data_IF_031905472201
#
_entry.id   IF_031905472201
#
_cell.length_a   1.000
_cell.length_b   1.000
_cell.length_c   1.000
_cell.angle_alpha   90.00
_cell.angle_beta   90.00
_cell.angle_gamma   90.00
#
_symmetry.space_group_name_H-M   'P 1'
#
loop_
_entity.id
_entity.type
_entity.pdbx_description
1 polymer ?
#
# COMPACT_ATOMS: atom_id res chain seq x y z
N UNK A 1 11.98 24.43 -13.41
CA UNK A 1 12.15 24.54 -11.06
C UNK A 1 11.09 24.76 -11.11
N UNK A 2 9.89 24.56 -10.10
CA UNK A 2 9.14 24.51 -9.45
C UNK A 2 9.53 26.13 -8.41
N UNK A 3 9.43 27.40 -8.33
CA UNK A 3 9.61 28.53 -7.50
C UNK A 3 9.25 28.07 -6.00
N UNK A 4 8.76 27.19 -5.54
CA UNK A 4 8.25 26.72 -4.04
C UNK A 4 7.93 24.76 -4.61
N UNK A 5 7.89 24.07 -3.42
CA UNK A 5 7.99 22.92 -3.50
C UNK A 5 7.20 22.66 -1.94
N UNK A 6 5.97 22.38 -1.97
CA UNK A 6 5.28 21.76 -0.78
C UNK A 6 5.35 20.62 -0.52
N UNK A 7 6.09 19.74 0.45
CA UNK A 7 5.85 18.41 0.56
C UNK A 7 4.97 18.16 1.72
N UNK A 8 4.43 16.85 1.28
CA UNK A 8 3.05 16.47 2.44
C UNK A 8 3.22 14.71 2.63
N UNK A 9 4.06 14.09 3.40
CA UNK A 9 4.26 12.87 3.44
C UNK A 9 4.02 12.33 5.16
N UNK A 10 3.99 11.20 4.99
CA UNK A 10 4.07 10.36 6.63
C UNK A 10 5.10 9.24 6.28
N UNK A 11 6.23 9.17 5.72
CA UNK A 11 7.28 7.60 5.43
C UNK A 11 7.87 8.58 6.09
N UNK A 12 8.61 7.47 7.02
CA UNK A 12 10.14 7.62 8.09
C UNK A 12 11.01 8.34 7.39
N UNK A 13 10.96 7.61 5.94
CA UNK A 13 12.28 7.47 4.85
C UNK A 13 12.29 9.16 4.19
N UNK A 14 11.57 10.11 4.59
CA UNK A 14 11.24 10.88 4.17
C UNK A 14 12.39 11.99 4.20
N UNK A 15 12.98 12.63 3.35
CA UNK A 15 14.20 13.65 3.50
C UNK A 15 13.49 15.29 4.11
N UNK A 16 12.88 15.38 3.78
CA UNK A 16 12.30 17.14 3.89
C UNK A 16 12.83 17.59 2.66
N UNK A 17 12.72 17.36 1.42
CA UNK A 17 13.02 18.02 -0.06
C UNK A 17 12.20 18.93 0.16
N UNK A 18 11.11 19.46 0.48
CA UNK A 18 10.34 20.84 -0.07
C UNK A 18 11.03 21.88 0.71
N UNK A 19 10.31 22.81 0.20
CA UNK A 19 10.23 24.19 0.57
C UNK A 19 9.89 24.28 1.94
N UNK A 20 8.44 23.49 2.13
CA UNK A 20 7.50 23.42 3.11
C UNK A 20 7.29 22.15 3.19
N UNK A 21 7.44 21.40 3.89
CA UNK A 21 7.55 20.29 4.62
C UNK A 21 6.27 19.88 5.81
N UNK A 22 5.35 19.76 5.59
CA UNK A 22 4.09 18.82 6.41
C UNK A 22 4.31 17.47 6.61
N UNK A 23 5.74 16.75 7.51
CA UNK A 23 5.99 14.77 7.80
C UNK A 23 5.38 14.60 8.83
N UNK A 24 4.69 13.75 8.96
CA UNK A 24 4.06 13.48 10.52
C UNK A 24 4.45 12.02 10.05
N UNK A 25 5.11 11.21 10.27
CA UNK A 25 5.30 10.10 10.85
C UNK A 25 4.19 8.75 11.77
N UNK A 26 4.17 9.30 12.55
CA UNK A 26 2.52 9.12 13.21
C UNK A 26 1.09 8.76 12.50
N UNK A 27 0.75 9.44 11.39
CA UNK A 27 -0.33 9.75 10.53
C UNK A 27 -0.32 8.52 10.07
N UNK A 28 -1.96 7.85 9.82
CA UNK A 28 -2.02 6.38 9.15
C UNK A 28 -1.46 6.49 7.75
N UNK A 29 -1.61 7.79 6.94
CA UNK A 29 -1.46 7.89 5.36
C UNK A 29 -1.37 9.13 5.13
N UNK A 30 -0.78 9.75 4.04
CA UNK A 30 -0.72 11.17 3.39
C UNK A 30 -2.14 11.88 3.16
N UNK A 31 -3.20 10.63 2.65
CA UNK A 31 -4.41 10.83 2.52
C UNK A 31 -4.85 11.85 4.10
N UNK A 32 -4.39 11.01 5.26
CA UNK A 32 -4.17 11.11 6.04
C UNK A 32 -5.04 12.65 6.57
N UNK A 33 -3.22 13.45 6.75
CA UNK A 33 -2.78 14.53 6.50
C UNK A 33 -3.81 15.51 5.52
N UNK A 34 -4.07 15.53 4.43
CA UNK A 34 -4.78 15.72 3.30
C UNK A 34 -6.08 16.26 3.84
N UNK A 35 -6.61 15.22 4.36
CA UNK A 35 -8.36 15.21 5.06
C UNK A 35 -7.72 16.32 6.80
N UNK A 36 -6.79 16.29 7.32
CA UNK A 36 -7.02 17.30 8.17
C UNK A 36 -7.11 18.38 8.01
N UNK A 37 -5.98 18.69 6.90
CA UNK A 37 -5.73 20.34 6.53
C UNK A 37 -7.24 20.54 6.05
N UNK A 38 -8.02 20.00 5.05
CA UNK A 38 -9.15 19.91 4.64
C UNK A 38 -9.86 20.53 5.56
N UNK A 39 -9.82 20.15 6.77
CA UNK A 39 -10.61 20.23 7.80
C UNK A 39 -10.42 21.59 8.68
N UNK A 40 -9.02 21.85 8.81
CA UNK A 40 -8.54 22.83 9.47
C UNK A 40 -9.09 24.54 8.97
N UNK A 41 -9.22 24.01 6.91
CA UNK A 41 -9.43 25.04 6.42
C UNK A 41 -10.93 25.55 6.41
N UNK A 42 -11.65 24.58 6.77
CA UNK A 42 -12.83 24.45 6.54
C UNK A 42 -13.76 24.30 4.97
N UNK A 43 -12.92 23.50 4.28
CA UNK A 43 -12.98 23.27 2.79
C UNK A 43 -13.87 22.26 2.43
N UNK A 44 -15.07 22.67 2.08
CA UNK A 44 -15.89 21.43 1.48
C UNK A 44 -15.77 20.18 0.82
N UNK A 45 -15.19 18.79 1.58
CA UNK A 45 -15.07 17.87 0.90
C UNK A 45 -16.36 17.15 -0.08
N UNK A 46 -15.78 16.93 -1.26
CA UNK A 46 -17.01 16.74 -2.65
C UNK A 46 -16.58 14.86 -2.13
N UNK A 47 -17.71 13.95 -2.72
CA UNK A 47 -18.43 12.76 -2.28
C UNK A 47 -16.34 11.97 -3.02
N UNK A 48 -16.56 12.56 -4.62
CA UNK A 48 -15.60 12.28 -5.27
C UNK A 48 -14.01 12.62 -4.49
N UNK A 49 -13.66 13.11 -3.64
CA UNK A 49 -12.45 13.67 -3.24
C UNK A 49 -12.34 12.57 -1.75
N UNK A 50 -13.63 12.41 -1.37
CA UNK A 50 -14.06 11.74 0.02
C UNK A 50 -13.30 10.54 -0.39
N UNK A 51 -14.03 9.70 -1.22
CA UNK A 51 -13.21 8.54 -1.91
C UNK A 51 -11.87 8.39 -1.99
N UNK A 52 -11.03 9.71 -2.33
CA UNK A 52 -9.85 9.79 -3.07
C UNK A 52 -8.98 9.33 -1.50
N UNK A 53 -9.59 10.20 -0.66
CA UNK A 53 -8.82 10.34 1.15
C UNK A 53 -9.11 8.71 1.46
N UNK A 54 -10.22 8.57 1.52
CA UNK A 54 -11.00 7.35 2.10
C UNK A 54 -10.07 5.96 1.51
N UNK A 55 -9.55 5.52 0.06
CA UNK A 55 -8.84 5.03 -0.44
C UNK A 55 -7.31 4.45 -0.16
N UNK A 56 -6.80 6.16 0.10
CA UNK A 56 -5.52 6.30 0.88
C UNK A 56 -4.95 5.50 2.27
N UNK A 57 -6.41 5.76 2.99
CA UNK A 57 -6.48 5.52 4.59
C UNK A 57 -6.95 4.34 4.47
N UNK A 58 -7.04 3.41 3.64
CA UNK A 58 -7.69 1.64 3.85
C UNK A 58 -6.10 1.15 2.92
N UNK A 59 -5.86 2.07 2.42
CA UNK A 59 -4.84 1.43 1.41
C UNK A 59 -3.35 1.50 2.29
N UNK A 60 -2.68 2.26 3.41
CA UNK A 60 -2.16 2.35 3.72
C UNK A 60 -2.04 1.71 5.36
N UNK A 61 -3.61 1.73 5.57
CA UNK A 61 -3.76 0.65 6.83
C UNK A 61 -3.72 -0.66 6.88
N UNK A 62 -3.85 -1.36 5.14
CA UNK A 62 -3.85 -2.79 4.92
C UNK A 62 -4.92 -3.26 5.10
N UNK A 63 -6.40 -2.54 4.71
CA UNK A 63 -7.84 -2.26 5.28
C UNK A 63 -7.50 -2.19 6.99
N UNK A 64 -7.53 -1.13 7.78
CA UNK A 64 -7.30 -1.08 8.94
C UNK A 64 -6.61 -2.15 9.80
N UNK A 65 -5.73 -2.96 9.35
CA UNK A 65 -5.28 -4.37 9.85
C UNK A 65 -3.46 -3.88 9.98
N UNK A 66 -3.17 -2.84 9.79
CA UNK A 66 -1.47 -2.89 10.54
C UNK A 66 -1.27 -1.72 11.38
N UNK A 67 -0.55 -1.76 12.26
CA UNK A 67 0.15 -1.04 13.32
C UNK A 67 -0.15 0.25 13.37
N UNK A 68 -0.29 1.29 12.47
CA UNK A 68 -0.63 2.10 12.02
C UNK A 68 -1.53 2.75 11.95
N UNK A 69 -3.02 1.91 12.18
CA UNK A 69 -4.18 2.02 12.12
C UNK A 69 -4.57 2.64 13.68
N UNK A 70 -4.81 4.30 13.57
CA UNK A 70 -4.76 4.92 14.86
C UNK A 70 -6.23 4.85 14.96
N UNK A 71 -6.56 5.71 15.78
CA UNK A 71 -7.99 6.22 16.24
C UNK A 71 -8.48 7.01 15.60
N UNK A 72 -7.40 8.34 15.18
CA UNK A 72 -7.65 9.26 13.99
C UNK A 72 -8.47 8.75 12.66
N UNK A 73 -6.92 7.65 12.10
CA UNK A 73 -8.01 7.02 10.84
C UNK A 73 -9.13 6.32 10.98
N UNK A 74 -9.35 5.83 11.60
CA UNK A 74 -10.66 5.29 11.99
C UNK A 74 -11.97 5.97 11.68
N UNK A 75 -11.75 7.18 12.46
CA UNK A 75 -12.78 8.52 12.66
C UNK A 75 -13.01 9.50 11.61
N UNK A 76 -11.59 9.77 10.80
CA UNK A 76 -11.38 9.99 9.21
C UNK A 76 -12.39 9.48 8.24
N UNK A 77 -12.07 8.28 8.32
CA UNK A 77 -12.55 6.95 7.55
C UNK A 77 -14.09 6.80 7.57
N UNK A 78 -14.96 6.97 8.99
CA UNK A 78 -15.94 7.42 8.84
C UNK A 78 -16.85 8.40 8.70
N UNK A 79 -15.90 9.73 8.80
CA UNK A 79 -16.07 11.22 8.01
C UNK A 79 -16.58 10.98 6.56
N UNK A 80 -15.51 10.11 6.16
CA UNK A 80 -14.79 10.58 4.70
C UNK A 80 -16.08 9.13 4.06
N UNK A 81 -17.48 8.34 4.84
CA UNK A 81 -18.14 7.81 4.46
C UNK A 81 -19.27 8.55 4.50
N UNK A 82 -19.38 9.25 5.91
CA UNK A 82 -20.83 10.10 5.51
C UNK A 82 -20.57 11.20 4.86
N UNK A 83 -19.34 12.04 4.39
CA UNK A 83 -19.40 12.41 3.15
C UNK A 83 -19.66 11.81 1.54
N UNK A 84 -19.57 10.53 1.50
CA UNK A 84 -20.06 10.07 0.51
C UNK A 84 -19.24 8.59 -0.38
N UNK A 85 -18.02 8.95 0.49
CA UNK A 85 -17.21 7.68 0.12
C UNK A 85 -18.23 6.28 -0.18
N UNK A 86 -17.93 5.48 -1.13
CA UNK A 86 -18.53 4.14 -0.95
C UNK A 86 -17.30 3.06 -0.95
N UNK A 87 -17.25 2.75 0.62
CA UNK A 87 -16.50 1.97 1.21
C UNK A 87 -16.40 0.70 0.68
N UNK A 88 -17.63 0.17 0.54
CA UNK A 88 -17.59 -1.70 -0.33
C UNK A 88 -16.85 -1.49 -1.84
N UNK A 89 -17.11 -0.46 -2.54
CA UNK A 89 -16.83 -0.70 -3.48
C UNK A 89 -15.06 0.00 -3.67
N UNK A 90 -14.42 0.46 -3.00
CA UNK A 90 -13.27 1.25 -2.63
C UNK A 90 -12.48 -0.16 -1.94
N UNK A 91 -13.02 -0.66 -0.97
CA UNK A 91 -12.73 -1.94 -0.69
C UNK A 91 -12.36 -2.90 -1.54
N UNK A 92 -13.40 -3.54 -2.66
CA UNK A 92 -13.60 -4.25 -3.30
C UNK A 92 -12.06 -3.95 -4.42
N UNK A 93 -12.41 -2.57 -5.18
CA UNK A 93 -11.16 -2.29 -5.83
C UNK A 93 -9.99 -2.29 -5.60
N UNK A 94 -9.59 -2.28 -4.49
CA UNK A 94 -8.49 -2.45 -3.96
C UNK A 94 -7.72 -3.39 -3.54
N UNK A 95 -8.53 -4.42 -3.35
CA UNK A 95 -8.01 -5.71 -2.47
C UNK A 95 -9.21 -7.45 -3.36
N UNK A 96 -10.00 -6.67 -3.73
CA UNK A 96 -10.39 -7.79 -4.86
C UNK A 96 -10.35 -7.79 -6.67
N UNK A 97 -9.57 -6.83 -7.07
CA UNK A 97 -9.25 -7.01 -8.57
C UNK A 97 -8.17 -7.22 -8.40
N UNK A 98 -8.07 -8.57 -8.90
CA UNK A 98 -6.58 -9.20 -9.31
C UNK A 98 -6.40 -9.92 -10.74
N UNK A 99 -5.39 -9.71 -11.45
CA UNK A 99 -5.49 -10.34 -12.62
C UNK A 99 -5.21 -11.99 -12.53
N UNK A 100 -5.77 -12.72 -13.11
CA UNK A 100 -5.89 -14.06 -13.39
C UNK A 100 -3.53 -14.43 -13.34
N UNK A 101 -3.29 -13.65 -13.99
CA UNK A 101 -1.84 -14.21 -14.30
C UNK A 101 -1.47 -13.76 -12.72
N UNK A 102 -1.45 -12.61 -11.60
CA UNK A 102 -1.18 -12.84 -10.71
C UNK A 102 -1.45 -13.62 -9.64
N UNK A 103 -2.95 -14.29 -9.92
CA UNK A 103 -3.58 -15.79 -8.83
C UNK A 103 -2.44 -16.70 -9.40
N UNK A 104 -2.04 -16.66 -11.21
CA UNK A 104 -1.18 -18.39 -10.87
C UNK A 104 0.31 -17.96 -10.59
N UNK A 105 0.71 -16.77 -10.96
CA UNK A 105 2.14 -16.62 -9.85
C UNK A 105 2.13 -16.82 -8.27
N UNK A 106 1.37 -16.66 -7.53
CA UNK A 106 1.11 -16.67 -6.36
C UNK A 106 1.49 -18.00 -6.04
N UNK A 107 -0.04 -19.02 -7.06
CA UNK A 107 -0.06 -20.95 -6.66
C UNK A 107 1.45 -21.09 -7.30
N UNK A 108 1.97 -20.78 -8.20
CA UNK A 108 3.58 -21.56 -8.37
C UNK A 108 4.74 -20.81 -7.40
N UNK A 109 4.40 -19.76 -6.52
CA UNK A 109 5.18 -19.40 -5.45
C UNK A 109 4.55 -20.49 -4.14
N UNK A 110 3.25 -20.64 -3.56
CA UNK A 110 3.14 -21.57 -2.40
C UNK A 110 3.19 -23.18 -3.24
N UNK A 111 3.24 -23.57 -4.25
CA UNK A 111 4.02 -25.15 -4.57
C UNK A 111 5.84 -25.09 -3.82
N UNK A 112 6.49 -23.85 -3.99
CA UNK A 112 7.36 -24.28 -3.95
C UNK A 112 7.24 -24.15 -2.01
N UNK A 113 6.56 -23.85 -1.33
CA UNK A 113 6.44 -23.78 0.48
C UNK A 113 7.17 -24.77 0.66
N UNK A 114 8.33 -24.90 1.69
CA UNK A 114 8.83 -25.51 2.80
C UNK A 114 8.68 -24.80 3.77
N UNK A 115 8.39 -25.82 4.85
CA UNK A 115 8.45 -25.49 6.27
C UNK A 115 9.32 -26.20 6.92
N UNK A 116 10.42 -25.40 8.04
CA UNK A 116 11.88 -25.93 8.25
C UNK A 116 11.29 -25.77 9.83
N UNK A 117 11.39 -27.29 10.07
CA UNK A 117 10.65 -27.20 11.83
C UNK A 117 12.08 -26.50 12.88
N UNK A 118 12.05 -25.75 13.13
CA UNK A 118 12.54 -24.63 14.09
C UNK A 118 12.64 -23.11 14.33
N UNK A 119 11.91 -22.81 15.54
CA UNK A 119 11.92 -21.55 16.27
C UNK A 119 11.69 -20.31 14.95
N UNK A 120 10.45 -20.14 14.12
CA UNK A 120 10.30 -18.68 13.37
C UNK A 120 11.38 -18.34 12.43
N UNK A 121 11.22 -19.08 11.16
CA UNK A 121 12.07 -18.51 10.24
C UNK A 121 11.84 -19.30 9.16
N UNK A 122 10.69 -18.74 8.08
CA UNK A 122 10.34 -18.82 6.87
C UNK A 122 11.36 -18.24 5.52
N UNK A 123 12.10 -18.95 4.66
CA UNK A 123 13.24 -18.42 4.03
C UNK A 123 12.46 -18.57 2.67
N UNK A 124 12.17 -17.52 1.77
CA UNK A 124 12.04 -18.13 0.24
C UNK A 124 13.31 -17.98 -0.60
N UNK A 125 13.53 -18.92 -1.47
CA UNK A 125 14.51 -18.91 -2.82
C UNK A 125 13.72 -19.36 -4.23
N UNK A 126 13.73 -18.14 -5.01
CA UNK A 126 12.83 -18.64 -6.75
C UNK A 126 14.32 -19.17 -7.03
N UNK A 127 14.47 -20.38 -6.89
CA UNK A 127 15.39 -21.17 -7.54
C UNK A 127 14.81 -21.23 -9.31
N UNK A 128 15.93 -19.82 -9.83
CA UNK A 128 16.09 -20.29 -11.42
C UNK A 128 16.77 -21.41 -11.69
N UNK A 129 15.98 -22.07 -12.91
CA UNK A 129 16.52 -23.25 -13.66
C UNK A 129 17.18 -22.50 -14.84
N UNK A 130 18.36 -23.26 -14.30
CA UNK A 130 19.93 -23.50 -15.70
C UNK A 130 18.89 -23.96 -16.39
N UNK A 131 18.90 -23.66 -17.33
CA UNK A 131 18.90 -24.76 -19.14
C UNK A 131 20.14 -25.88 -18.66
N UNK A 132 19.95 -26.95 -18.91
CA UNK A 132 21.48 -27.85 -19.02
C UNK A 132 21.87 -27.82 -20.55
N UNK A 133 23.00 -27.55 -21.03
CA UNK A 133 23.56 -27.61 -22.38
C UNK A 133 23.71 -29.34 -21.92
N UNK A 134 22.97 -30.29 -23.11
CA UNK A 134 23.24 -31.33 -23.41
C UNK A 134 24.96 -31.37 -24.45
N UNK A 135 25.86 -32.15 -23.65
CA UNK A 135 27.12 -32.36 -24.41
C UNK A 135 26.61 -34.05 -25.30
N UNK A 136 26.57 -33.34 -26.55
CA UNK A 136 26.34 -34.02 -27.71
C UNK A 136 27.63 -35.20 -27.58
N UNK A 137 27.70 -36.65 -27.89
CA UNK A 137 29.09 -37.82 -27.49
C UNK A 137 29.73 -37.42 -29.08
N UNK A 138 30.64 -37.03 -29.12
CA UNK A 138 32.46 -37.34 -30.24
C UNK A 138 31.65 -38.45 -30.45
N UNK A 139 31.64 -38.82 -31.78
CA UNK A 139 31.61 -40.44 -32.18
C UNK A 139 32.92 -40.63 -33.40
N UNK A 140 34.15 -41.15 -33.55
CA UNK A 140 35.02 -41.34 -34.40
C UNK A 140 33.91 -42.23 -35.39
#
# INVERSE_FOLDING_TARGET
QAKVVVNIDHHVSNTQFGSINLVRTDAASTGELVYDLLKAWKIHIPPGAASCLYVTILSDTGGFRHDNTSAHALRAAAELVELGADAVMMARGLFKSRPASTLRMQGRILQGLHFEFGSTSSTRSAARSSPSSSKKPVRG
#
